data_IF_364367383051
#
_entry.id   IF_364367383051
#
_cell.length_a   1.000
_cell.length_b   1.000
_cell.length_c   1.000
_cell.angle_alpha   90.00
_cell.angle_beta   90.00
_cell.angle_gamma   90.00
#
_symmetry.space_group_name_H-M   'P 1'
#
loop_
_entity.id
_entity.type
_entity.pdbx_description
1 polymer ?
#
# COMPACT_ATOMS: atom_id res chain seq x y z
N UNK A 1 -22.47 -27.35 -12.21
CA UNK A 1 -22.11 -25.98 -11.93
C UNK A 1 -22.67 -25.15 -10.76
N UNK A 2 -21.60 -24.37 -10.39
CA UNK A 2 -22.05 -24.02 -8.63
C UNK A 2 -23.11 -22.70 -9.21
N UNK A 3 -23.59 -22.59 -7.88
CA UNK A 3 -25.13 -21.81 -7.84
C UNK A 3 -24.86 -20.43 -8.17
N UNK A 4 -25.43 -19.31 -9.04
CA UNK A 4 -24.70 -18.06 -9.14
C UNK A 4 -24.72 -17.51 -8.04
N UNK A 5 -25.86 -17.78 -6.73
CA UNK A 5 -25.71 -17.40 -5.53
C UNK A 5 -24.43 -17.63 -4.83
N UNK A 6 -24.16 -19.07 -4.85
CA UNK A 6 -22.66 -19.03 -4.28
C UNK A 6 -21.50 -18.50 -4.92
N UNK A 7 -21.33 -18.04 -6.35
CA UNK A 7 -20.59 -17.03 -6.79
C UNK A 7 -20.43 -15.93 -6.05
N UNK A 8 -21.52 -15.37 -5.89
CA UNK A 8 -21.91 -13.91 -5.57
C UNK A 8 -21.35 -13.83 -4.17
N UNK A 9 -21.79 -14.79 -3.49
CA UNK A 9 -21.13 -14.89 -1.71
C UNK A 9 -19.41 -15.38 -1.55
N UNK A 10 -19.14 -15.81 -2.55
CA UNK A 10 -17.71 -15.99 -2.89
C UNK A 10 -17.00 -14.86 -2.65
N UNK A 11 -17.63 -13.46 -3.67
CA UNK A 11 -16.49 -12.18 -3.99
C UNK A 11 -16.89 -11.83 -3.10
N UNK A 12 -18.45 -11.35 -2.33
CA UNK A 12 -18.49 -10.52 -1.29
C UNK A 12 -17.32 -11.36 -0.33
N UNK A 13 -17.10 -12.37 -0.38
CA UNK A 13 -16.07 -12.86 1.09
C UNK A 13 -14.83 -12.24 0.54
N UNK A 14 -14.48 -12.40 -0.74
CA UNK A 14 -13.02 -11.99 -1.37
C UNK A 14 -12.93 -10.41 -1.03
N UNK A 15 -13.98 -9.83 -1.16
CA UNK A 15 -13.74 -8.63 -0.94
C UNK A 15 -14.37 -7.84 0.61
N UNK A 16 -14.32 -9.05 1.20
CA UNK A 16 -15.01 -8.53 2.68
C UNK A 16 -15.95 -7.85 3.36
N UNK A 17 -16.89 -8.54 2.74
CA UNK A 17 -18.35 -7.72 2.29
C UNK A 17 -19.77 -8.13 3.21
N UNK A 18 -19.23 -10.00 3.86
CA UNK A 18 -19.83 -10.50 4.57
C UNK A 18 -19.68 -10.19 6.04
N UNK A 19 -20.50 -10.23 6.90
CA UNK A 19 -20.52 -10.64 8.18
C UNK A 19 -19.70 -11.60 8.44
N UNK A 20 -19.17 -11.12 9.74
CA UNK A 20 -18.15 -12.04 10.28
C UNK A 20 -18.82 -13.75 10.47
N UNK A 21 -19.99 -13.66 11.23
CA UNK A 21 -20.32 -15.03 10.78
C UNK A 21 -20.84 -15.91 9.75
N UNK A 22 -21.12 -15.02 8.40
CA UNK A 22 -21.43 -15.28 7.00
C UNK A 22 -20.22 -15.54 6.85
N UNK A 23 -19.18 -14.72 7.25
CA UNK A 23 -17.75 -15.54 6.69
C UNK A 23 -17.10 -16.39 7.26
N UNK A 24 -17.35 -17.05 8.43
CA UNK A 24 -16.58 -17.52 9.53
C UNK A 24 -17.66 -19.21 9.02
N UNK A 25 -19.82 -18.92 8.42
CA UNK A 25 -19.69 -20.14 7.91
C UNK A 25 -19.26 -20.98 6.38
N UNK A 26 -19.08 -19.87 5.23
CA UNK A 26 -18.43 -19.80 4.31
C UNK A 26 -17.30 -20.57 4.26
N UNK A 27 -16.00 -20.42 5.22
CA UNK A 27 -14.77 -20.75 5.23
C UNK A 27 -14.88 -22.09 6.18
N UNK A 28 -15.80 -22.87 6.95
CA UNK A 28 -15.83 -23.72 7.00
C UNK A 28 -16.62 -24.50 5.63
N UNK A 29 -17.33 -24.24 4.83
CA UNK A 29 -17.64 -24.87 3.43
C UNK A 29 -16.87 -24.88 2.69
N UNK A 30 -16.05 -23.89 2.43
CA UNK A 30 -14.60 -23.68 1.69
C UNK A 30 -13.89 -25.47 1.94
N UNK A 31 -13.60 -25.40 3.78
CA UNK A 31 -12.90 -26.48 3.94
C UNK A 31 -13.49 -27.91 3.31
N UNK A 32 -14.80 -27.82 3.78
CA UNK A 32 -15.26 -28.78 3.70
C UNK A 32 -16.11 -29.42 2.29
N UNK A 33 -16.22 -28.54 1.33
CA UNK A 33 -16.91 -29.29 0.09
C UNK A 33 -16.09 -28.56 -1.06
N UNK A 34 -15.28 -29.97 -1.84
CA UNK A 34 -14.74 -29.72 -2.22
C UNK A 34 -14.64 -28.71 -3.66
N UNK A 35 -16.07 -28.98 -4.14
CA UNK A 35 -16.11 -28.36 -5.23
C UNK A 35 -16.46 -26.48 -5.10
N UNK A 36 -17.07 -26.03 -3.60
CA UNK A 36 -16.58 -24.89 -3.46
C UNK A 36 -15.50 -24.14 -3.14
N UNK A 37 -14.45 -25.15 -2.89
CA UNK A 37 -12.96 -25.06 -3.11
C UNK A 37 -12.48 -24.33 -3.75
N UNK A 38 -13.45 -25.21 -5.16
CA UNK A 38 -12.52 -25.08 -6.45
C UNK A 38 -12.96 -23.46 -7.45
N UNK A 39 -14.42 -23.17 -6.50
CA UNK A 39 -14.73 -22.54 -7.21
C UNK A 39 -14.57 -21.18 -6.37
N UNK A 40 -14.21 -21.29 -5.44
CA UNK A 40 -13.13 -19.91 -4.32
C UNK A 40 -11.63 -19.50 -5.49
N UNK A 41 -11.24 -20.81 -5.74
CA UNK A 41 -9.68 -20.67 -6.15
C UNK A 41 -10.37 -20.25 -7.44
N UNK A 42 -11.40 -19.85 -8.36
CA UNK A 42 -11.54 -19.69 -9.29
C UNK A 42 -11.94 -17.93 -9.45
N UNK A 43 -12.66 -17.64 -8.72
CA UNK A 43 -12.88 -16.27 -8.00
C UNK A 43 -11.95 -15.56 -7.59
N UNK A 44 -10.86 -16.06 -7.04
CA UNK A 44 -9.74 -15.59 -6.35
C UNK A 44 -8.77 -15.38 -7.58
N UNK A 45 -8.34 -16.08 -8.36
CA UNK A 45 -7.88 -16.01 -9.46
C UNK A 45 -8.41 -14.87 -10.21
N UNK A 46 -9.71 -14.49 -10.70
CA UNK A 46 -10.27 -13.71 -11.56
C UNK A 46 -9.91 -12.11 -11.26
N UNK A 47 -10.06 -12.05 -9.79
CA UNK A 47 -9.83 -11.17 -8.88
C UNK A 47 -8.34 -10.33 -8.55
N UNK A 48 -7.51 -11.40 -8.12
CA UNK A 48 -5.99 -11.20 -9.03
C UNK A 48 -5.50 -10.66 -9.90
N UNK A 49 -6.18 -11.05 -10.91
CA UNK A 49 -5.63 -10.78 -12.39
C UNK A 49 -6.52 -9.31 -12.37
N UNK A 50 -7.70 -8.99 -12.19
CA UNK A 50 -8.16 -7.60 -12.11
C UNK A 50 -7.31 -6.78 -11.55
N UNK A 51 -6.77 -6.74 -10.06
CA UNK A 51 -6.30 -5.93 -9.00
C UNK A 51 -4.13 -6.00 -9.99
N UNK A 52 -4.10 -6.68 -10.79
CA UNK A 52 -2.66 -6.47 -11.74
C UNK A 52 -3.22 -5.49 -12.95
N UNK A 53 -4.57 -5.93 -13.65
CA UNK A 53 -4.83 -4.83 -14.29
C UNK A 53 -4.61 -3.64 -14.22
N UNK A 54 -5.51 -3.05 -12.90
CA UNK A 54 -6.00 -2.13 -12.38
C UNK A 54 -4.35 -1.49 -11.86
N UNK A 55 -3.71 -1.69 -11.31
CA UNK A 55 -2.26 -1.59 -11.25
C UNK A 55 -1.41 -1.00 -12.53
N UNK A 56 -1.48 -1.72 -13.48
CA UNK A 56 -0.87 -0.97 -15.27
C UNK A 56 -1.94 -0.11 -15.58
N UNK A 57 -3.38 0.10 -14.94
CA UNK A 57 -4.01 1.45 -15.78
C UNK A 57 -4.28 2.38 -14.66
N UNK A 58 -3.55 2.38 -13.63
CA UNK A 58 -3.96 3.26 -12.40
C UNK A 58 -3.48 4.66 -13.13
N UNK A 59 -3.65 6.03 -12.53
CA UNK A 59 -3.22 6.85 -13.03
C UNK A 59 -2.12 7.26 -12.28
N UNK A 60 -0.76 7.39 -12.56
CA UNK A 60 0.39 7.68 -11.61
C UNK A 60 0.20 9.11 -10.90
N UNK A 61 -0.39 8.89 -9.39
CA UNK A 61 -0.74 9.99 -8.42
C UNK A 61 0.93 10.33 -8.14
N UNK A 62 1.15 11.46 -9.11
CA UNK A 62 2.52 12.14 -8.35
C UNK A 62 2.41 12.73 -6.97
N UNK A 63 2.74 11.95 -6.39
CA UNK A 63 2.97 12.56 -4.67
C UNK A 63 3.67 14.03 -4.73
N UNK A 64 3.66 15.20 -3.98
CA UNK A 64 4.35 16.50 -4.69
C UNK A 64 5.60 15.62 -3.95
N UNK A 65 6.87 15.61 -4.68
CA UNK A 65 7.99 15.24 -3.89
C UNK A 65 8.53 16.80 -3.33
N UNK A 66 8.91 16.29 -2.08
CA UNK A 66 9.53 17.83 -0.95
C UNK A 66 11.19 17.25 -1.75
N UNK A 67 11.70 18.66 -2.31
CA UNK A 67 12.44 19.25 -3.36
C UNK A 67 14.02 18.46 -2.34
N UNK A 68 15.11 17.74 -3.21
CA UNK A 68 15.82 16.96 -2.95
C UNK A 68 16.50 16.23 -3.69
N UNK A 69 17.26 17.17 -4.53
CA UNK A 69 18.38 16.44 -5.79
C UNK A 69 18.69 15.99 -7.02
N UNK A 70 19.22 15.86 -7.65
CA UNK A 70 18.82 15.62 -9.11
C UNK A 70 19.30 14.80 -9.82
N UNK A 71 18.02 14.70 -10.74
CA UNK A 71 17.99 13.38 -11.89
C UNK A 71 19.01 13.64 -12.95
N UNK A 72 19.95 12.53 -12.65
CA UNK A 72 20.67 12.44 -14.31
C UNK A 72 19.73 12.42 -15.94
N UNK A 73 19.84 12.77 -16.16
CA UNK A 73 19.34 12.94 -17.30
C UNK A 73 20.12 12.04 -18.73
N UNK A 74 19.50 10.98 -18.88
CA UNK A 74 20.01 9.69 -19.95
C UNK A 74 19.37 10.83 -20.99
N UNK A 75 19.74 11.46 -21.85
CA UNK A 75 19.53 11.48 -23.06
C UNK A 75 18.37 10.58 -24.27
N UNK A 76 17.62 10.58 -25.32
CA UNK A 76 17.06 9.54 -26.15
C UNK A 76 18.38 9.72 -27.40
N UNK A 77 18.35 8.38 -27.97
CA UNK A 77 19.41 8.04 -29.03
C UNK A 77 18.63 7.98 -30.42
N UNK A 78 18.61 8.52 -31.56
CA UNK A 78 17.76 8.70 -32.49
C UNK A 78 17.96 7.27 -33.38
N UNK A 79 17.07 6.90 -34.29
CA UNK A 79 16.85 6.35 -35.58
C UNK A 79 18.19 5.43 -36.31
N UNK A 80 18.27 4.49 -37.06
CA UNK A 80 18.75 4.19 -38.30
C UNK A 80 17.92 3.05 -38.68
N UNK A 81 17.40 2.88 -39.68
CA UNK A 81 16.42 1.90 -40.59
C UNK A 81 17.72 1.22 -41.50
N UNK A 82 17.29 -0.18 -41.63
CA UNK A 82 16.77 -0.70 -43.63
C UNK A 82 17.76 -2.13 -43.69
N UNK A 83 16.69 -2.50 -43.97
CA UNK A 83 17.15 -3.87 -45.12
C UNK A 83 17.30 -5.42 -44.70
N UNK A 84 16.93 -6.17 -45.17
CA UNK A 84 15.73 -6.53 -45.95
C UNK A 84 14.98 -7.72 -46.07
N UNK A 85 14.07 -8.55 -46.85
CA UNK A 85 13.13 -9.14 -46.70
C UNK A 85 14.10 -10.38 -47.81
N UNK A 86 14.55 -11.48 -47.09
CA UNK A 86 14.49 -12.56 -48.34
C UNK A 86 14.87 -13.89 -46.88
N UNK A 87 14.31 -15.41 -46.98
CA UNK A 87 14.35 -16.34 -46.55
C UNK A 87 14.22 -17.01 -45.70
N UNK A 88 12.69 -16.25 -45.09
CA UNK A 88 11.92 -16.18 -43.57
C UNK A 88 10.82 -17.48 -43.67
N UNK A 89 11.42 -18.71 -44.20
CA UNK A 89 10.14 -20.13 -44.36
C UNK A 89 11.23 -21.54 -43.83
N UNK A 90 12.25 -21.01 -43.35
CA UNK A 90 13.21 -22.36 -43.24
C UNK A 90 13.85 -22.79 -41.71
N UNK A 91 13.39 -21.42 -40.55
CA UNK A 91 13.83 -21.87 -39.41
C UNK A 91 12.57 -22.24 -38.49
N UNK A 92 11.45 -22.29 -38.62
CA UNK A 92 10.40 -22.46 -37.87
C UNK A 92 10.35 -23.87 -37.28
N UNK A 93 10.83 -24.56 -37.87
CA UNK A 93 11.00 -26.16 -37.20
C UNK A 93 12.04 -26.34 -36.02
N UNK A 94 12.90 -25.96 -35.86
CA UNK A 94 14.32 -25.74 -34.95
C UNK A 94 13.43 -24.73 -33.62
N UNK A 95 12.68 -24.34 -33.72
CA UNK A 95 12.10 -23.37 -32.84
C UNK A 95 11.16 -23.96 -31.62
N UNK A 96 10.43 -24.99 -32.17
CA UNK A 96 9.36 -25.73 -31.22
C UNK A 96 9.97 -26.89 -30.56
N UNK A 97 11.24 -27.27 -30.88
CA UNK A 97 11.88 -28.33 -29.85
C UNK A 97 12.36 -27.51 -29.02
N UNK A 98 13.23 -26.73 -29.13
CA UNK A 98 14.11 -25.66 -28.07
C UNK A 98 12.80 -24.72 -26.92
N UNK A 99 11.43 -24.64 -27.38
CA UNK A 99 10.38 -24.30 -26.85
C UNK A 99 9.71 -25.35 -25.64
N UNK A 100 9.76 -26.52 -26.19
CA UNK A 100 9.30 -27.69 -25.52
C UNK A 100 10.08 -28.07 -24.37
N UNK A 101 11.47 -28.21 -24.89
CA UNK A 101 12.27 -28.24 -23.57
C UNK A 101 12.53 -27.66 -22.15
N UNK A 102 12.38 -25.87 -22.87
CA UNK A 102 12.58 -25.14 -21.65
C UNK A 102 11.45 -25.08 -20.83
N UNK A 103 9.94 -25.49 -21.34
CA UNK A 103 8.75 -25.70 -20.80
C UNK A 103 8.75 -26.78 -19.51
N UNK A 104 9.36 -27.78 -20.02
CA UNK A 104 9.58 -28.83 -19.40
C UNK A 104 10.69 -28.87 -17.68
N UNK A 105 11.48 -28.17 -18.12
CA UNK A 105 12.56 -27.98 -17.13
C UNK A 105 12.03 -27.23 -15.92
N UNK A 106 11.19 -25.76 -16.59
CA UNK A 106 10.36 -25.58 -15.48
C UNK A 106 9.55 -25.74 -14.77
N UNK A 107 8.48 -26.54 -15.01
CA UNK A 107 7.55 -27.59 -14.37
C UNK A 107 8.67 -28.49 -13.55
N UNK A 108 9.64 -29.50 -13.56
CA UNK A 108 10.33 -29.97 -12.84
C UNK A 108 11.56 -29.07 -11.71
N UNK A 109 12.37 -28.05 -11.73
CA UNK A 109 12.16 -27.29 -10.85
C UNK A 109 12.31 -26.91 -9.48
N UNK A 110 13.19 -27.55 -8.27
CA UNK A 110 12.63 -27.96 -7.07
C UNK A 110 12.32 -25.92 -6.64
N UNK A 111 11.44 -26.06 -6.06
CA UNK A 111 11.06 -24.61 -6.02
C UNK A 111 12.10 -23.68 -4.71
N UNK A 112 12.86 -23.04 -5.77
CA UNK A 112 14.08 -22.62 -5.29
C UNK A 112 13.27 -21.39 -3.81
N UNK A 113 14.38 -21.60 -2.75
CA UNK A 113 13.85 -20.94 -1.57
C UNK A 113 14.17 -19.77 -1.60
N UNK A 114 14.30 -19.13 -2.53
CA UNK A 114 15.01 -17.79 -2.31
C UNK A 114 13.80 -16.44 -2.24
N UNK A 115 12.87 -16.93 -2.17
CA UNK A 115 11.26 -15.57 -1.83
C UNK A 115 10.93 -15.82 -0.52
N UNK A 116 11.15 -16.17 0.10
CA UNK A 116 10.51 -16.54 1.30
C UNK A 116 11.03 -15.84 2.88
N UNK A 117 12.23 -15.96 2.60
CA UNK A 117 13.16 -14.65 3.75
C UNK A 117 13.29 -13.16 3.14
N UNK A 118 12.99 -12.94 2.04
CA UNK A 118 12.93 -11.49 1.86
C UNK A 118 11.43 -10.80 2.27
N UNK A 119 10.56 -11.65 2.53
CA UNK A 119 8.94 -10.93 2.69
C UNK A 119 9.19 -11.09 3.94
N UNK A 120 9.52 -11.84 4.70
CA UNK A 120 9.54 -11.75 6.18
C UNK A 120 10.61 -10.50 6.64
N UNK A 121 11.81 -10.35 5.91
CA UNK A 121 12.80 -9.32 6.32
C UNK A 121 11.95 -8.25 5.83
N UNK A 122 11.39 -7.94 4.80
CA UNK A 122 10.84 -6.44 4.77
C UNK A 122 9.57 -6.39 5.53
N UNK A 123 8.92 -7.47 5.81
CA UNK A 123 7.86 -6.96 6.91
C UNK A 123 7.94 -6.85 8.35
N UNK A 124 9.48 -7.22 8.89
CA UNK A 124 10.07 -6.79 9.93
C UNK A 124 10.79 -5.90 9.82
N UNK A 125 11.22 -4.98 9.07
CA UNK A 125 11.68 -3.45 8.81
C UNK A 125 10.38 -2.80 8.11
N UNK A 126 9.33 -3.08 7.78
CA UNK A 126 8.04 -2.49 7.87
C UNK A 126 7.36 -2.16 9.33
N UNK A 127 7.18 -3.35 9.74
CA UNK A 127 7.06 -3.45 11.69
C UNK A 127 7.68 -1.91 12.42
N UNK A 128 9.22 -2.76 12.21
CA UNK A 128 10.09 -1.53 12.78
C UNK A 128 9.44 0.23 12.34
N UNK A 129 9.55 0.15 11.37
CA UNK A 129 9.09 1.77 10.58
C UNK A 129 7.83 2.47 10.83
N UNK A 130 6.81 1.54 11.29
CA UNK A 130 5.35 1.86 11.52
C UNK A 130 5.26 2.86 12.62
N UNK A 131 5.46 4.20 12.56
CA UNK A 131 5.57 4.69 14.00
C UNK A 131 4.04 4.98 13.69
N UNK A 132 3.17 4.76 15.45
CA UNK A 132 2.16 5.32 15.78
C UNK A 132 1.79 6.28 16.90
N UNK A 133 0.96 7.45 16.36
CA UNK A 133 1.21 8.37 16.57
C UNK A 133 -0.74 8.36 17.48
N UNK A 134 -0.57 9.23 18.46
CA UNK A 134 -2.02 9.00 19.24
C UNK A 134 -1.78 10.75 19.55
N UNK A 135 -2.91 11.40 19.41
CA UNK A 135 -2.81 13.23 19.06
C UNK A 135 -3.99 13.49 20.40
N UNK A 136 -3.88 13.56 21.36
CA UNK A 136 -5.23 13.79 22.43
C UNK A 136 -4.61 15.63 22.76
N UNK A 137 -5.86 16.20 22.78
CA UNK A 137 -6.46 17.46 23.12
C UNK A 137 -7.75 17.82 23.15
N UNK A 138 -8.00 19.38 23.50
CA UNK A 138 -9.39 19.90 23.09
C UNK A 138 -10.29 19.69 21.75
N UNK A 139 -11.78 19.22 22.23
CA UNK A 139 -12.50 19.10 21.16
C UNK A 139 -12.82 20.35 20.41
N UNK A 140 -12.61 21.35 21.34
CA UNK A 140 -13.12 22.59 20.82
C UNK A 140 -12.25 23.69 21.32
N UNK A 141 -11.55 24.54 20.57
CA UNK A 141 -10.85 25.46 20.77
C UNK A 141 -11.23 26.56 20.99
N UNK A 142 -11.29 27.38 22.42
CA UNK A 142 -11.19 28.06 23.15
C UNK A 142 -10.27 29.38 22.78
N UNK A 143 -10.66 30.47 22.20
CA UNK A 143 -9.92 31.79 21.56
C UNK A 143 -9.15 32.66 22.43
N UNK A 144 -9.56 32.46 23.83
CA UNK A 144 -9.19 32.90 25.13
C UNK A 144 -7.73 32.28 25.86
N UNK A 145 -7.85 31.04 25.23
CA UNK A 145 -6.81 30.23 26.19
C UNK A 145 -5.87 29.64 25.28
N UNK A 146 -4.68 29.08 25.18
CA UNK A 146 -3.55 28.69 24.87
C UNK A 146 -4.24 26.92 24.13
N UNK A 147 -4.16 26.47 23.27
CA UNK A 147 -4.98 25.28 23.43
C UNK A 147 -3.42 24.35 23.07
N UNK A 148 -3.56 23.30 24.45
CA UNK A 148 -2.36 22.20 24.55
C UNK A 148 -2.92 20.89 24.04
N UNK A 149 -2.19 20.79 22.78
CA UNK A 149 -2.26 19.05 22.20
C UNK A 149 -0.89 18.17 22.46
N UNK A 150 -1.21 16.85 23.35
CA UNK A 150 -0.33 16.21 23.63
C UNK A 150 0.02 15.04 22.70
N UNK A 151 0.76 14.81 22.35
CA UNK A 151 1.42 13.78 21.35
C UNK A 151 1.83 12.52 21.69
N UNK A 152 1.88 11.33 21.94
CA UNK A 152 2.10 9.95 22.04
C UNK A 152 2.66 9.34 20.63
N UNK A 153 4.33 8.83 20.69
CA UNK A 153 4.56 8.40 19.81
C UNK A 153 5.41 6.94 20.39
N UNK A 154 4.22 5.63 19.49
CA UNK A 154 5.14 4.33 19.50
C UNK A 154 5.08 3.81 18.48
N UNK A 155 5.74 2.79 18.75
CA UNK A 155 6.21 1.69 17.59
C UNK A 155 4.90 1.08 17.67
N UNK A 156 5.05 -0.54 16.77
CA UNK A 156 4.02 -0.82 16.44
C UNK A 156 3.31 -2.61 17.73
N UNK A 157 4.70 -2.08 18.60
CA UNK A 157 4.69 -2.71 19.98
C UNK A 157 4.19 -1.93 21.21
N UNK A 158 3.79 -0.88 20.90
CA UNK A 158 3.47 0.18 21.91
C UNK A 158 4.33 0.40 22.61
N UNK A 159 5.25 0.05 21.87
CA UNK A 159 6.65 0.79 22.76
C UNK A 159 7.02 2.60 22.63
N UNK A 160 7.00 3.15 23.53
CA UNK A 160 7.85 4.55 23.75
C UNK A 160 8.92 5.01 22.30
N UNK A 161 8.72 5.66 21.10
CA UNK A 161 9.84 5.84 20.63
C UNK A 161 9.99 7.36 20.06
N UNK A 162 10.95 7.76 20.56
CA UNK A 162 11.51 9.22 20.05
C UNK A 162 11.50 9.46 18.36
N UNK A 163 10.95 10.56 18.22
CA UNK A 163 10.60 10.75 17.05
C UNK A 163 10.80 12.49 16.57
N UNK A 164 10.78 12.59 15.07
CA UNK A 164 10.56 13.97 15.16
C UNK A 164 9.54 14.58 13.95
N UNK A 165 8.95 14.98 14.96
CA UNK A 165 7.24 15.41 14.64
C UNK A 165 7.20 16.55 13.78
N UNK A 166 6.63 16.50 12.24
CA UNK A 166 6.03 17.85 11.84
C UNK A 166 4.34 17.65 11.93
N UNK A 167 4.11 19.10 12.22
CA UNK A 167 2.65 19.70 12.66
C UNK A 167 2.74 20.59 11.84
N UNK A 168 1.08 20.85 10.92
CA UNK A 168 0.87 21.59 9.87
C UNK A 168 -0.73 22.09 10.81
N UNK A 169 -1.14 23.08 10.97
CA UNK A 169 -2.15 24.01 10.83
C UNK A 169 -2.94 24.35 9.95
N UNK A 170 -3.46 23.66 9.45
CA UNK A 170 -4.87 24.11 8.01
C UNK A 170 -6.52 25.33 8.44
N UNK A 171 -6.50 26.02 7.53
CA UNK A 171 -7.27 26.85 7.59
C UNK A 171 -8.46 26.04 7.15
N UNK A 172 -9.64 26.13 7.61
CA UNK A 172 -10.89 25.88 7.47
C UNK A 172 -11.66 25.60 6.32
N UNK A 173 -11.32 26.81 5.42
CA UNK A 173 -12.45 27.35 4.39
C UNK A 173 -11.16 26.60 2.92
N UNK A 174 -9.89 26.82 2.83
CA UNK A 174 -8.85 26.66 1.86
C UNK A 174 -8.41 25.89 2.14
N UNK A 175 -7.48 25.11 3.18
CA UNK A 175 -6.77 23.95 3.50
C UNK A 175 -5.48 25.49 3.89
N UNK A 176 -5.71 26.55 3.69
CA UNK A 176 -4.16 27.35 3.57
C UNK A 176 -3.10 27.06 5.18
N UNK A 177 -1.92 26.61 5.39
CA UNK A 177 -1.34 26.11 5.92
C UNK A 177 -1.42 27.86 7.28
N UNK A 178 -1.79 27.63 7.52
CA UNK A 178 -1.84 28.88 9.11
C UNK A 178 -0.64 28.69 10.15
N UNK A 179 0.14 27.43 10.01
CA UNK A 179 1.55 27.28 10.73
C UNK A 179 1.76 25.96 10.63
N UNK A 180 3.35 26.09 10.34
CA UNK A 180 4.04 24.85 10.05
C UNK A 180 5.18 24.77 11.34
N UNK A 181 5.48 23.83 12.09
CA UNK A 181 6.46 23.69 12.83
C UNK A 181 7.00 22.16 13.02
N UNK A 182 8.24 22.14 12.98
CA UNK A 182 9.09 20.51 13.85
C UNK A 182 8.95 20.80 15.30
N UNK A 183 8.62 19.75 16.01
CA UNK A 183 9.04 19.22 16.89
C UNK A 183 9.88 17.90 17.62
N UNK A 184 10.31 17.57 18.26
CA UNK A 184 11.23 16.47 18.79
C UNK A 184 10.09 15.57 19.81
N UNK A 185 9.73 14.69 19.76
CA UNK A 185 8.99 13.37 20.90
C UNK A 185 10.55 13.26 21.60
N UNK A 186 9.99 13.16 22.82
CA UNK A 186 11.31 13.07 23.82
C UNK A 186 11.54 11.93 23.75
N UNK A 187 12.62 11.21 24.99
CA UNK A 187 13.04 9.57 25.05
C UNK A 187 11.99 8.61 25.42
N UNK A 188 10.69 9.70 26.25
CA UNK A 188 9.34 8.62 26.41
C UNK A 188 8.30 8.70 25.69
N UNK A 189 8.91 9.09 24.16
CA UNK A 189 7.52 9.31 23.08
C UNK A 189 6.88 10.38 22.87
N UNK A 190 7.10 12.00 23.73
CA UNK A 190 6.08 12.41 24.23
C UNK A 190 6.45 13.76 23.43
N UNK A 191 5.60 14.67 22.89
CA UNK A 191 5.68 15.86 22.42
C UNK A 191 4.47 16.86 22.83
N UNK A 192 4.59 17.97 23.38
CA UNK A 192 3.42 18.61 23.55
C UNK A 192 3.28 20.15 22.39
N UNK A 193 2.69 20.19 21.93
CA UNK A 193 1.93 21.50 21.18
C UNK A 193 1.25 21.99 21.85
N UNK A 194 1.74 23.28 21.60
CA UNK A 194 1.38 24.37 22.14
C UNK A 194 0.32 25.69 20.81
N UNK A 195 -0.46 26.06 21.00
CA UNK A 195 -0.93 26.99 19.82
C UNK A 195 -1.76 27.80 20.52
N UNK A 196 -0.93 29.16 19.83
CA UNK A 196 -1.21 30.11 20.16
C UNK A 196 -2.30 30.67 19.89
N UNK A 197 -3.66 31.35 20.66
CA UNK A 197 -4.92 31.56 20.63
C UNK A 197 -4.96 32.91 19.41
N UNK A 198 -4.10 33.59 18.82
CA UNK A 198 -4.59 34.50 17.85
C UNK A 198 -4.28 34.20 17.19
N UNK A 199 -3.99 32.40 16.36
CA UNK A 199 -3.91 32.07 14.83
C UNK A 199 -5.17 31.14 15.02
N UNK A 200 -5.41 30.54 15.35
CA UNK A 200 -6.70 29.42 15.43
C UNK A 200 -8.19 29.96 15.18
N UNK A 201 -8.24 29.63 13.59
CA UNK A 201 -9.90 29.53 13.59
C UNK A 201 -10.62 28.94 13.79
N UNK A 202 -12.25 28.84 13.97
CA UNK A 202 -12.77 28.02 14.67
C UNK A 202 -12.93 26.73 13.30
N UNK A 203 -12.74 25.74 13.71
CA UNK A 203 -12.98 24.43 12.63
C UNK A 203 -11.44 24.12 11.73
N UNK A 204 -10.36 24.94 12.06
CA UNK A 204 -8.89 24.94 11.99
C UNK A 204 -8.47 23.47 11.76
N UNK A 205 -7.78 22.65 11.30
CA UNK A 205 -7.70 21.35 11.22
C UNK A 205 -6.08 21.18 11.70
N UNK A 206 -5.29 20.30 12.68
CA UNK A 206 -4.13 20.10 12.90
C UNK A 206 -3.81 18.91 12.46
N UNK A 207 -2.73 19.37 11.62
CA UNK A 207 -2.22 17.35 10.93
C UNK A 207 -0.69 17.58 11.47
N UNK A 208 -0.68 15.87 11.42
CA UNK A 208 0.76 15.32 12.77
C UNK A 208 1.32 14.44 11.70
N UNK A 209 2.33 14.75 11.37
CA UNK A 209 3.64 13.49 10.75
C UNK A 209 4.74 13.29 11.83
N UNK A 210 5.45 11.88 11.18
CA UNK A 210 6.59 11.46 11.63
C UNK A 210 7.41 10.89 11.09
#
# INVERSE_FOLDING_TARGET
>A
MPDEQSEQLLFEYIYGLLDDDQAAALKRRIVSEPDVARAYAAAKQQTDMLAKAALLHAPKVTLPAGDGAPRRSASPSPAAAAQPIGLFHWLVGLAAMALISTTGYFLAAPASPIRGESLAQVQRDVAQRQLRLLVTGPARHNPAAPGAYSIVTTDAEESPVAARLHYTLLAPTDGAVLLEKTIDADDQGRAVIQLPPQKLTAGALLEVEA
#
